data_IF_762199718552
#
_entry.id   IF_762199718552
#
_cell.length_a   1.000
_cell.length_b   1.000
_cell.length_c   1.000
_cell.angle_alpha   90.00
_cell.angle_beta   90.00
_cell.angle_gamma   90.00
#
_symmetry.space_group_name_H-M   'P 1'
#
loop_
_entity.id
_entity.type
_entity.pdbx_description
1 polymer ?
#
# COMPACT_ATOMS: atom_id res chain seq x y z
N UNK A 1 19.11 7.52 -17.16
CA UNK A 1 20.83 7.62 -16.71
C UNK A 1 21.96 7.47 -17.24
N UNK A 2 21.89 6.62 -18.76
CA UNK A 2 23.20 6.80 -19.19
C UNK A 2 23.82 8.15 -20.14
N UNK A 3 23.20 9.09 -19.82
CA UNK A 3 23.51 10.18 -20.48
C UNK A 3 23.74 11.25 -19.19
N UNK A 4 23.06 10.77 -18.15
CA UNK A 4 23.70 11.06 -16.47
C UNK A 4 25.36 11.11 -16.22
N UNK A 5 25.75 9.45 -17.07
CA UNK A 5 26.84 9.02 -16.65
C UNK A 5 28.11 9.32 -18.25
N UNK A 6 27.41 9.41 -19.07
CA UNK A 6 27.99 9.99 -20.30
C UNK A 6 28.69 11.50 -19.75
N UNK A 7 27.66 12.71 -19.22
CA UNK A 7 28.22 14.43 -18.66
C UNK A 7 29.23 13.79 -17.51
N UNK A 8 29.32 13.04 -16.71
CA UNK A 8 30.46 13.16 -15.86
C UNK A 8 31.66 12.71 -16.38
N UNK A 9 31.83 12.72 -17.93
CA UNK A 9 33.11 12.35 -18.45
C UNK A 9 33.47 13.47 -19.85
N UNK A 10 32.68 14.21 -19.68
CA UNK A 10 32.38 15.23 -20.28
C UNK A 10 32.98 16.70 -20.10
N UNK A 11 33.88 17.66 -20.51
CA UNK A 11 34.67 18.71 -19.73
C UNK A 11 33.38 19.36 -20.31
N UNK A 12 33.12 20.75 -19.30
CA UNK A 12 32.24 22.07 -20.31
C UNK A 12 32.81 22.80 -21.83
N UNK A 13 33.71 22.33 -22.14
CA UNK A 13 34.43 22.88 -22.98
C UNK A 13 34.30 22.00 -24.52
N UNK A 14 33.81 20.75 -23.98
CA UNK A 14 33.15 19.35 -25.34
C UNK A 14 32.42 20.53 -25.72
N UNK A 15 32.35 20.48 -27.39
CA UNK A 15 31.49 21.06 -27.80
C UNK A 15 30.20 20.66 -27.83
N UNK A 16 30.22 18.88 -27.49
CA UNK A 16 28.81 18.05 -27.23
C UNK A 16 28.34 17.96 -26.05
N UNK A 17 28.34 19.25 -25.18
CA UNK A 17 28.90 18.63 -23.62
C UNK A 17 27.14 19.45 -23.25
N UNK A 18 26.83 20.80 -24.06
CA UNK A 18 25.67 21.16 -24.23
C UNK A 18 24.42 20.52 -24.30
N UNK A 19 24.75 19.99 -25.78
CA UNK A 19 24.02 19.05 -26.44
C UNK A 19 23.53 17.42 -25.44
N UNK A 20 24.30 17.25 -24.92
CA UNK A 20 24.46 15.99 -24.22
C UNK A 20 22.97 16.88 -22.46
N UNK A 21 23.53 17.88 -22.43
CA UNK A 21 22.70 18.18 -21.06
C UNK A 21 21.25 18.77 -21.63
N UNK A 22 21.13 18.87 -22.79
CA UNK A 22 19.70 19.05 -22.92
C UNK A 22 19.05 17.65 -23.35
N UNK A 23 19.95 16.78 -23.82
CA UNK A 23 19.14 15.36 -24.14
C UNK A 23 19.05 15.03 -22.96
N UNK A 24 19.54 14.77 -22.01
CA UNK A 24 19.83 14.34 -21.09
C UNK A 24 17.95 15.37 -20.14
N UNK A 25 18.12 16.69 -20.30
CA UNK A 25 16.75 17.07 -19.67
C UNK A 25 15.54 17.19 -19.96
N UNK A 26 15.34 16.71 -21.04
CA UNK A 26 14.88 16.24 -22.66
C UNK A 26 13.93 14.74 -21.55
N UNK A 27 15.14 14.20 -21.79
CA UNK A 27 14.59 12.36 -21.27
C UNK A 27 14.28 12.10 -20.06
N UNK A 28 14.87 13.24 -19.07
CA UNK A 28 14.39 13.35 -17.64
C UNK A 28 12.98 13.67 -17.54
N UNK A 29 12.76 14.77 -18.65
CA UNK A 29 10.93 15.07 -18.55
C UNK A 29 10.09 14.13 -18.64
N UNK A 30 10.84 13.42 -20.17
CA UNK A 30 9.78 12.50 -20.62
C UNK A 30 9.66 11.52 -19.83
N UNK A 31 10.87 10.76 -19.14
CA UNK A 31 10.72 9.91 -18.10
C UNK A 31 10.16 9.86 -16.64
N UNK A 32 10.12 11.17 -16.47
CA UNK A 32 8.92 11.51 -15.24
C UNK A 32 7.50 11.47 -15.42
N UNK A 33 7.14 11.97 -16.86
CA UNK A 33 6.00 11.46 -17.10
C UNK A 33 5.31 10.41 -17.50
N UNK A 34 6.28 9.48 -18.45
CA UNK A 34 5.89 8.34 -18.32
C UNK A 34 5.96 6.96 -17.11
N UNK A 35 6.60 7.79 -16.14
CA UNK A 35 6.97 7.27 -14.86
C UNK A 35 5.27 7.08 -14.07
N UNK A 36 4.90 8.47 -14.13
CA UNK A 36 3.72 8.85 -13.19
C UNK A 36 2.39 8.15 -13.97
N UNK A 37 2.23 8.34 -15.41
CA UNK A 37 1.55 7.81 -15.82
C UNK A 37 1.23 6.20 -15.73
N UNK A 38 2.68 5.67 -15.46
CA UNK A 38 2.59 4.19 -15.02
C UNK A 38 1.96 3.72 -13.88
N UNK A 39 2.88 4.25 -12.63
CA UNK A 39 2.20 4.85 -11.32
C UNK A 39 0.88 4.89 -11.29
N UNK A 40 0.14 5.43 -11.67
CA UNK A 40 -1.17 5.90 -11.71
C UNK A 40 -1.78 4.74 -12.61
N UNK A 41 -1.40 4.11 -13.67
CA UNK A 41 -1.94 2.53 -14.47
C UNK A 41 -1.69 1.45 -13.29
N UNK A 42 -0.64 1.18 -13.31
CA UNK A 42 -0.42 0.35 -12.13
C UNK A 42 -1.62 0.29 -10.38
N UNK A 43 -1.44 2.02 -10.27
CA UNK A 43 -2.07 2.26 -9.06
C UNK A 43 -3.59 1.71 -8.94
N UNK A 44 -4.57 2.16 -10.43
CA UNK A 44 -5.79 1.94 -10.80
C UNK A 44 -5.66 0.13 -10.68
N UNK A 45 -5.39 -0.63 -11.26
CA UNK A 45 -4.71 -2.19 -11.86
C UNK A 45 -5.33 -2.38 -10.24
N UNK A 46 -4.50 -2.24 -8.94
CA UNK A 46 -4.13 -2.81 -7.62
C UNK A 46 -4.82 -2.34 -6.84
N UNK A 47 -6.12 -1.78 -6.89
CA UNK A 47 -7.66 -1.17 -6.35
C UNK A 47 -8.36 -1.78 -6.92
N UNK A 48 -8.35 -1.95 -8.38
CA UNK A 48 -9.59 -2.67 -8.67
C UNK A 48 -9.13 -4.13 -8.42
N UNK A 49 -7.79 -5.08 -8.29
CA UNK A 49 -7.73 -6.27 -8.17
C UNK A 49 -8.60 -6.21 -6.31
N UNK A 50 -7.55 -5.00 -5.49
CA UNK A 50 -8.47 -5.02 -4.03
C UNK A 50 -9.85 -5.41 -4.03
N UNK A 51 -10.65 -4.24 -4.71
CA UNK A 51 -11.86 -3.79 -4.83
C UNK A 51 -12.68 -5.24 -5.05
N UNK A 52 -12.06 -5.96 -6.29
CA UNK A 52 -12.74 -7.41 -7.07
C UNK A 52 -12.58 -8.61 -5.31
N UNK A 53 -11.28 -8.34 -4.83
CA UNK A 53 -11.40 -9.01 -4.01
C UNK A 53 -12.03 -9.16 -2.31
N UNK A 54 -12.49 -8.08 -2.11
CA UNK A 54 -13.45 -7.67 -1.14
C UNK A 54 -14.65 -7.49 -1.35
N UNK A 55 -15.96 -8.53 -0.69
CA UNK A 55 -17.12 -8.70 -0.75
C UNK A 55 -17.65 -7.38 0.29
N UNK A 56 -18.75 -6.98 -0.35
CA UNK A 56 -19.26 -5.89 -0.05
C UNK A 56 -19.06 -4.24 0.03
N UNK A 57 -18.14 -4.03 -0.90
CA UNK A 57 -17.39 -2.96 -1.07
C UNK A 57 -18.48 -1.98 -1.59
N UNK A 58 -18.78 -2.45 -2.85
CA UNK A 58 -19.38 -1.96 -3.38
C UNK A 58 -19.22 -0.77 -4.33
N UNK A 59 -18.18 -1.05 -4.85
CA UNK A 59 -17.65 -0.05 -5.90
C UNK A 59 -17.19 1.36 -5.45
N UNK A 60 -17.28 1.70 -4.08
CA UNK A 60 -16.65 2.71 -3.05
C UNK A 60 -15.36 3.00 -3.66
N UNK A 61 -14.44 2.19 -3.65
CA UNK A 61 -12.81 2.33 -3.88
C UNK A 61 -12.38 3.44 -5.22
N UNK A 62 -12.66 2.62 -6.36
CA UNK A 62 -12.36 2.97 -7.95
C UNK A 62 -13.19 4.72 -7.80
N UNK A 63 -14.45 4.99 -7.78
CA UNK A 63 -15.26 6.14 -7.65
C UNK A 63 -14.70 7.54 -6.87
N UNK A 64 -13.69 7.18 -6.25
CA UNK A 64 -12.79 8.41 -5.91
C UNK A 64 -11.45 8.30 -5.88
N UNK A 65 -10.60 9.11 -6.71
CA UNK A 65 -9.12 9.18 -7.40
C UNK A 65 -8.14 8.81 -5.96
N UNK A 66 -8.56 7.13 -5.63
CA UNK A 66 -7.59 7.24 -4.18
C UNK A 66 -6.41 6.19 -3.96
N UNK A 67 -5.42 6.63 -3.74
CA UNK A 67 -3.90 5.71 -3.33
C UNK A 67 -4.34 4.79 -2.67
N UNK A 68 -3.88 3.83 -3.06
CA UNK A 68 -3.17 2.66 -2.34
C UNK A 68 -2.05 2.96 -1.50
N UNK A 69 -1.92 2.87 -0.06
CA UNK A 69 -1.00 3.05 0.78
C UNK A 69 -0.41 1.67 0.72
N UNK A 70 -1.03 0.85 1.82
CA UNK A 70 -0.58 0.11 2.32
C UNK A 70 -1.34 -1.18 2.55
N UNK A 71 -1.11 -2.58 2.68
CA UNK A 71 -1.80 -4.01 3.06
C UNK A 71 -0.70 -4.53 4.82
N UNK A 72 -1.58 -4.47 5.48
CA UNK A 72 -1.00 -5.52 6.87
C UNK A 72 -2.47 -6.33 7.14
N UNK A 73 -1.68 -6.95 8.37
CA UNK A 73 -2.83 -7.83 9.49
C UNK A 73 -3.22 -7.29 10.82
N UNK A 74 -4.17 -7.21 11.00
CA UNK A 74 -4.14 -6.62 12.76
C UNK A 74 -4.82 -7.89 13.47
N UNK A 75 -4.36 -8.01 14.75
CA UNK A 75 -4.99 -8.59 15.46
C UNK A 75 -6.30 -7.39 16.25
N UNK A 76 -7.11 -8.04 16.51
CA UNK A 76 -8.16 -6.89 17.43
C UNK A 76 -7.79 -7.46 18.74
N UNK A 77 -7.52 -6.28 19.27
CA UNK A 77 -7.64 -6.22 20.54
C UNK A 77 -8.37 -7.02 21.45
N UNK A 78 -8.48 -8.18 22.34
CA UNK A 78 -9.54 -9.37 23.56
C UNK A 78 -10.27 -9.84 22.34
N UNK A 79 -10.08 -10.26 21.15
CA UNK A 79 -10.10 -11.51 20.33
C UNK A 79 -8.78 -12.35 19.95
N UNK A 80 -8.98 -13.60 19.22
CA UNK A 80 -7.95 -14.28 18.66
C UNK A 80 -8.62 -14.04 17.39
N UNK A 81 -9.51 -13.00 16.66
CA UNK A 81 -10.04 -12.53 15.44
C UNK A 81 -8.53 -11.38 14.48
N UNK A 82 -8.35 -12.10 13.68
CA UNK A 82 -7.21 -11.73 12.80
C UNK A 82 -8.12 -11.05 11.69
N UNK A 83 -7.72 -9.57 11.41
CA UNK A 83 -7.88 -8.76 10.23
C UNK A 83 -7.13 -8.73 9.49
N UNK A 84 -7.60 -8.77 8.39
CA UNK A 84 -6.92 -7.80 7.13
C UNK A 84 -7.35 -6.40 7.04
N UNK A 85 -6.25 -5.53 6.93
CA UNK A 85 -6.47 -3.97 6.49
C UNK A 85 -5.93 -3.78 5.24
N UNK A 86 -6.62 -2.67 4.42
CA UNK A 86 -6.40 -2.05 3.32
C UNK A 86 -5.99 -0.73 3.93
N UNK A 87 -5.16 -0.17 3.85
CA UNK A 87 -4.80 1.73 4.10
C UNK A 87 -4.94 2.07 2.47
N UNK A 88 -6.13 3.30 2.47
CA UNK A 88 -6.20 4.42 1.37
C UNK A 88 -5.68 5.26 1.93
N UNK A 89 -5.77 6.50 0.75
CA UNK A 89 -5.32 8.12 1.12
C UNK A 89 -6.33 8.56 2.19
N UNK A 90 -7.93 8.00 1.99
CA UNK A 90 -8.96 8.66 2.93
C UNK A 90 -9.87 7.63 3.38
N UNK A 91 -9.35 6.22 3.32
CA UNK A 91 -9.96 5.34 4.53
C UNK A 91 -9.28 4.40 4.16
N UNK A 92 -9.61 3.73 5.72
CA UNK A 92 -9.04 2.05 5.98
C UNK A 92 -9.99 1.36 5.94
N UNK A 93 -10.07 -0.11 5.22
CA UNK A 93 -10.92 -0.93 4.99
C UNK A 93 -10.28 -2.05 5.95
N UNK A 94 -10.78 -2.09 6.93
CA UNK A 94 -10.81 -3.72 7.62
C UNK A 94 -12.25 -4.35 7.21
N UNK A 95 -11.29 -6.00 6.87
CA UNK A 95 -11.47 -7.26 6.26
C UNK A 95 -11.11 -8.45 7.04
N UNK A 96 -12.22 -9.39 6.99
CA UNK A 96 -11.83 -10.57 7.23
C UNK A 96 -11.52 -11.66 6.27
N UNK A 97 -10.80 -12.52 6.43
CA UNK A 97 -10.79 -13.53 5.11
C UNK A 97 -11.65 -15.15 4.97
N UNK A 98 -11.99 -14.45 4.01
CA UNK A 98 -13.66 -15.65 3.58
C UNK A 98 -13.01 -17.61 3.98
N UNK A 99 -13.48 -17.71 5.11
CA UNK A 99 -13.07 -18.88 4.85
C UNK A 99 -13.40 -20.19 3.72
N UNK A 100 -14.44 -19.61 3.24
CA UNK A 100 -15.16 -20.21 1.95
C UNK A 100 -14.21 -19.95 0.75
N UNK A 101 -14.20 -18.81 0.09
CA UNK A 101 -13.45 -18.75 -1.42
C UNK A 101 -11.92 -18.19 -0.87
N UNK A 102 -10.84 -19.05 -0.88
CA UNK A 102 -9.73 -18.35 -1.19
C UNK A 102 -9.58 -17.70 -1.77
N UNK A 103 -8.42 -16.49 -1.69
CA UNK A 103 -7.99 -15.08 -1.93
C UNK A 103 -9.04 -13.99 -1.90
N UNK A 104 -10.51 -14.14 -0.92
CA UNK A 104 -11.79 -13.67 -1.07
C UNK A 104 -11.51 -13.03 0.25
N UNK A 105 -11.72 -11.75 0.71
CA UNK A 105 -12.22 -10.90 2.22
C UNK A 105 -13.81 -10.44 1.90
N UNK A 106 -14.59 -10.71 3.24
CA UNK A 106 -15.43 -9.95 3.34
C UNK A 106 -15.48 -8.50 4.32
N UNK A 107 -15.77 -7.77 3.32
CA UNK A 107 -15.77 -5.73 4.67
C UNK A 107 -16.25 -5.89 6.09
N UNK A 108 -15.60 -5.94 6.86
CA UNK A 108 -16.36 -5.64 8.15
C UNK A 108 -16.44 -4.40 8.54
N UNK A 109 -15.65 -3.33 8.01
CA UNK A 109 -15.84 -1.72 8.90
C UNK A 109 -14.67 -0.90 7.69
N UNK A 110 -15.37 -0.04 7.32
CA UNK A 110 -14.90 1.33 6.61
C UNK A 110 -14.39 2.33 7.53
N UNK A 111 -13.44 2.86 7.54
CA UNK A 111 -13.06 4.18 8.54
C UNK A 111 -12.86 5.62 7.81
N UNK A 112 -13.56 6.12 7.45
CA UNK A 112 -12.73 7.20 7.06
C UNK A 112 -11.14 7.97 7.49
N UNK A 113 -10.43 8.30 6.78
CA UNK A 113 -9.02 9.20 7.14
C UNK A 113 -9.79 10.09 7.33
N UNK A 114 -10.15 10.98 8.32
CA UNK A 114 -10.05 12.11 8.56
C UNK A 114 -8.70 12.25 9.19
N UNK A 115 -7.83 13.75 9.09
CA UNK A 115 -6.89 14.18 9.32
C UNK A 115 -6.44 14.21 10.76
N UNK A 116 -7.57 13.68 11.79
CA UNK A 116 -7.77 13.22 13.10
C UNK A 116 -6.96 11.77 13.25
N UNK A 117 -7.03 10.71 12.21
CA UNK A 117 -6.31 9.48 12.58
C UNK A 117 -4.75 9.49 12.80
N UNK A 118 -4.24 10.38 13.74
CA UNK A 118 -2.98 10.18 14.00
C UNK A 118 -2.43 9.54 14.18
N UNK A 119 -3.01 7.93 15.35
CA UNK A 119 -2.12 7.30 15.65
C UNK A 119 -2.87 5.77 15.17
N UNK A 120 -2.86 4.91 14.35
CA UNK A 120 -2.94 3.68 14.24
C UNK A 120 -2.20 2.92 15.28
N UNK A 121 -2.45 3.01 16.73
CA UNK A 121 -1.34 1.78 17.17
C UNK A 121 -2.05 0.35 17.39
N UNK A 122 -0.54 -0.08 16.36
CA UNK A 122 -0.75 -1.65 15.67
C UNK A 122 0.19 -2.34 17.13
N UNK A 123 -1.04 -2.34 18.20
CA UNK A 123 -0.80 -3.65 19.58
C UNK A 123 -0.22 -4.82 19.09
N UNK A 124 0.97 -5.06 18.71
CA UNK A 124 1.59 -6.58 18.33
C UNK A 124 1.32 -7.38 19.75
N UNK A 125 0.27 -8.35 19.65
CA UNK A 125 -0.20 -8.61 20.49
C UNK A 125 0.97 -9.56 21.51
N UNK A 126 1.31 -9.04 22.51
CA UNK A 126 2.45 -10.29 23.33
C UNK A 126 1.76 -11.33 22.94
N UNK A 127 3.30 -12.40 22.97
CA UNK A 127 3.20 -13.69 23.07
C UNK A 127 2.56 -13.94 24.30
N UNK A 128 1.57 -15.17 24.02
CA UNK A 128 0.39 -15.34 25.41
C UNK A 128 1.98 -16.50 26.14
N UNK A 129 2.22 -15.68 27.46
CA UNK A 129 3.56 -16.01 28.25
C UNK A 129 2.97 -17.30 28.61
N UNK A 130 3.71 -18.46 28.77
CA UNK A 130 3.84 -20.17 29.13
C UNK A 130 2.53 -20.41 30.59
N UNK A 131 2.52 -19.57 31.39
CA UNK A 131 1.71 -19.41 32.10
C UNK A 131 0.17 -19.38 32.22
N UNK A 132 -0.03 -18.91 30.79
CA UNK A 132 -1.89 -18.69 30.19
C UNK A 132 -2.62 -20.50 29.98
N UNK A 133 -0.81 -21.46 29.48
CA UNK A 133 -1.47 -22.57 29.30
C UNK A 133 -1.67 -23.24 30.32
N UNK A 134 -1.10 -23.54 31.24
CA UNK A 134 -0.76 -23.95 32.46
C UNK A 134 -2.28 -23.64 33.30
N UNK A 135 -3.04 -22.69 33.35
CA UNK A 135 -4.09 -22.32 33.57
C UNK A 135 -5.55 -22.49 33.08
N UNK A 136 -5.42 -23.29 31.54
CA UNK A 136 -6.53 -23.39 30.73
C UNK A 136 -6.61 -25.23 31.12
N UNK A 137 -4.98 -26.19 31.47
CA UNK A 137 -5.11 -27.73 31.74
C UNK A 137 -5.81 -28.10 33.30
N UNK A 138 -5.64 -26.57 34.04
CA UNK A 138 -6.73 -27.29 35.68
C UNK A 138 -8.03 -27.14 35.31
N UNK A 139 -8.76 -26.10 34.52
CA UNK A 139 -10.24 -26.18 34.33
C UNK A 139 -10.54 -27.10 33.96
N UNK A 140 -10.29 -28.30 33.43
CA UNK A 140 -10.99 -29.25 32.29
C UNK A 140 -10.99 -30.61 33.91
#
# INVERSE_FOLDING_TARGET
>A
LLFRELIKFLSDDHPKAGACKGVRAGMDLVAGRVNEARQKSEGEKMLQTMEDSIEGLGGLVLKGSRQYQLNGVLLVHGSNNKRTIFLLSDYMLCCQKNKLQSGKFVLKHAVPLNNELVHVEILLAPKPTEDEEAIKSVLK
#
